data_IF_914576041742
#
_entry.id   IF_914576041742
#
_cell.length_a   1.000
_cell.length_b   1.000
_cell.length_c   1.000
_cell.angle_alpha   90.00
_cell.angle_beta   90.00
_cell.angle_gamma   90.00
#
_symmetry.space_group_name_H-M   'P 1'
#
loop_
_entity.id
_entity.type
_entity.pdbx_description
1 polymer ?
#
# COMPACT_ATOMS: atom_id res chain seq x y z
N UNK A 1 -14.05 11.07 -3.74
CA UNK A 1 -14.20 9.78 -4.70
C UNK A 1 -13.46 9.22 -3.83
N UNK A 2 -13.91 7.56 -3.03
CA UNK A 2 -13.66 6.15 -2.39
C UNK A 2 -13.30 5.18 -2.70
N UNK A 3 -13.30 5.23 -4.53
CA UNK A 3 -13.43 4.22 -5.40
C UNK A 3 -12.18 3.72 -5.65
N UNK A 4 -10.97 4.68 -5.42
CA UNK A 4 -9.69 4.72 -5.91
C UNK A 4 -8.95 3.37 -4.63
N UNK A 5 -9.36 3.42 -3.22
CA UNK A 5 -8.81 2.70 -2.59
C UNK A 5 -9.17 1.21 -2.91
N UNK A 6 -10.61 0.69 -2.67
CA UNK A 6 -10.96 -0.20 -3.20
C UNK A 6 -9.97 -1.06 -4.57
N UNK A 7 -9.90 -0.51 -5.48
CA UNK A 7 -9.21 -1.05 -6.42
C UNK A 7 -7.64 -1.10 -5.84
N UNK A 8 -6.74 -0.62 -5.54
CA UNK A 8 -5.79 -0.62 -4.87
C UNK A 8 -5.52 -2.03 -3.80
N UNK A 9 -6.67 -1.98 -3.00
CA UNK A 9 -6.70 -3.34 -2.25
C UNK A 9 -6.70 -4.93 -3.39
N UNK A 10 -7.66 -4.50 -4.20
CA UNK A 10 -7.54 -5.64 -5.19
C UNK A 10 -6.46 -5.90 -5.81
N UNK A 11 -6.09 -4.89 -6.31
CA UNK A 11 -4.54 -4.84 -6.68
C UNK A 11 -3.12 -5.67 -6.11
N UNK A 12 -3.16 -5.26 -4.92
CA UNK A 12 -2.15 -5.85 -4.12
C UNK A 12 -2.59 -7.55 -3.59
N UNK A 13 -3.75 -7.85 -3.17
CA UNK A 13 -4.26 -8.88 -3.01
C UNK A 13 -3.65 -9.95 -4.42
N UNK A 14 -4.08 -9.56 -5.93
CA UNK A 14 -3.33 -9.90 -6.93
C UNK A 14 -1.86 -9.97 -6.92
N UNK A 15 -0.88 -8.78 -6.31
CA UNK A 15 0.18 -9.23 -6.22
C UNK A 15 0.72 -10.28 -5.40
N UNK A 16 0.25 -10.14 -4.00
CA UNK A 16 0.40 -10.82 -3.06
C UNK A 16 0.53 -13.11 -3.46
N UNK A 17 -0.97 -13.28 -4.34
CA UNK A 17 -1.09 -14.34 -4.37
C UNK A 17 -0.01 -14.63 -5.20
N UNK A 18 0.41 -13.81 -6.52
CA UNK A 18 1.55 -14.14 -7.56
C UNK A 18 2.73 -14.03 -6.80
N UNK A 19 2.90 -13.30 -5.58
CA UNK A 19 4.27 -13.07 -5.81
C UNK A 19 4.63 -15.05 -4.47
N UNK A 20 3.51 -14.94 -3.61
CA UNK A 20 3.54 -15.99 -3.17
C UNK A 20 3.70 -17.66 -3.92
N UNK A 21 2.87 -17.62 -5.25
CA UNK A 21 3.30 -18.48 -6.20
C UNK A 21 4.98 -18.55 -7.08
N UNK A 22 5.54 -17.52 -6.48
CA UNK A 22 7.02 -17.25 -7.09
C UNK A 22 7.04 -16.47 -8.42
N UNK A 23 6.81 -16.11 -8.65
CA UNK A 23 6.20 -14.49 -10.00
C UNK A 23 7.59 -13.56 -9.82
N UNK A 24 8.30 -13.39 -10.47
CA UNK A 24 9.09 -12.24 -10.54
C UNK A 24 7.83 -11.06 -11.13
N UNK A 25 8.25 -9.71 -10.40
CA UNK A 25 7.58 -8.58 -10.47
C UNK A 25 7.20 -7.95 -11.80
N UNK A 26 8.40 -8.70 -12.49
CA UNK A 26 7.68 -8.37 -13.63
C UNK A 26 6.73 -8.92 -14.73
N UNK A 27 7.13 -10.01 -13.98
CA UNK A 27 6.00 -10.56 -15.37
C UNK A 27 4.39 -10.77 -14.28
N UNK A 28 4.42 -10.50 -13.30
CA UNK A 28 3.27 -9.76 -12.30
C UNK A 28 3.32 -8.19 -13.19
N UNK A 29 3.80 -7.05 -13.21
CA UNK A 29 2.80 -5.86 -13.73
C UNK A 29 2.86 -6.04 -15.14
N UNK A 30 3.19 -7.10 -15.82
CA UNK A 30 2.96 -7.18 -17.34
C UNK A 30 1.75 -8.13 -17.51
N UNK A 31 1.29 -8.98 -16.53
CA UNK A 31 -0.15 -9.79 -16.54
C UNK A 31 -1.34 -8.77 -15.80
N UNK A 32 -0.74 -8.06 -14.83
CA UNK A 32 -1.72 -6.66 -14.02
C UNK A 32 -2.36 -5.88 -15.15
N UNK A 33 -1.18 -5.49 -15.95
CA UNK A 33 -1.38 -4.26 -17.37
C UNK A 33 -2.13 -5.03 -18.37
N UNK A 34 -2.48 -6.35 -18.85
CA UNK A 34 -3.34 -6.61 -19.48
C UNK A 34 -4.72 -6.94 -19.23
N UNK A 35 -5.11 -6.75 -17.47
CA UNK A 35 -6.06 -6.98 -16.95
C UNK A 35 -6.63 -5.67 -16.71
N UNK A 36 -6.19 -5.32 -16.18
CA UNK A 36 -6.76 -3.93 -15.21
C UNK A 36 -6.45 -2.05 -16.52
N UNK A 37 -5.36 -2.61 -17.99
CA UNK A 37 -4.97 -1.54 -18.34
C UNK A 37 -4.31 -0.27 -17.70
N UNK A 38 -5.11 1.01 -18.04
CA UNK A 38 -4.52 1.98 -17.80
C UNK A 38 -4.39 2.36 -15.61
N UNK A 39 -5.45 1.54 -15.39
CA UNK A 39 -5.93 1.22 -14.16
C UNK A 39 -5.09 0.40 -12.75
N UNK A 40 -3.66 -0.12 -13.51
CA UNK A 40 -2.87 -1.04 -13.30
C UNK A 40 -2.16 0.15 -12.27
N UNK A 41 -1.52 -0.39 -11.55
CA UNK A 41 -0.42 0.40 -10.67
C UNK A 41 1.03 0.25 -10.58
N UNK A 42 1.72 1.17 -10.77
CA UNK A 42 2.99 1.02 -11.52
C UNK A 42 4.26 -0.17 -11.00
N UNK A 43 4.66 -0.29 -12.28
CA UNK A 43 5.99 -1.33 -11.82
C UNK A 43 6.65 -1.12 -10.57
N UNK A 44 7.09 -0.02 -10.44
CA UNK A 44 7.36 0.16 -9.10
C UNK A 44 7.07 0.13 -7.72
N UNK A 45 5.49 0.39 -7.89
CA UNK A 45 4.21 0.09 -6.79
C UNK A 45 4.30 -2.08 -6.50
N UNK A 46 4.45 -2.20 -7.67
CA UNK A 46 4.09 -3.73 -7.48
C UNK A 46 5.89 -4.49 -6.60
N UNK A 47 6.96 -3.70 -7.43
CA UNK A 47 8.33 -4.37 -7.12
C UNK A 47 8.25 -4.08 -5.52
N UNK A 48 7.57 -3.02 -5.07
CA UNK A 48 7.19 -2.64 -3.46
C UNK A 48 6.89 -4.01 -2.74
N UNK A 49 5.73 -3.77 -3.44
CA UNK A 49 4.57 -4.93 -2.75
C UNK A 49 5.22 -6.20 -2.89
N UNK A 50 5.87 -6.90 -3.91
CA UNK A 50 6.71 -8.33 -4.16
C UNK A 50 7.71 -8.64 -2.86
N UNK A 51 8.42 -7.09 -2.70
CA UNK A 51 9.49 -7.51 -1.69
C UNK A 51 8.94 -7.63 -0.33
N UNK A 52 7.68 -6.96 0.14
CA UNK A 52 7.03 -6.50 1.12
C UNK A 52 6.60 -7.31 1.84
N UNK A 53 5.21 -8.93 0.74
CA UNK A 53 4.93 -10.07 1.04
C UNK A 53 6.28 -11.13 0.98
N UNK A 54 7.49 -11.07 0.60
CA UNK A 54 8.62 -11.61 0.84
C UNK A 54 9.32 -11.71 1.98
N UNK A 55 8.75 -10.45 2.70
CA UNK A 55 9.93 -9.80 4.30
C UNK A 55 9.39 -10.81 5.01
N UNK A 56 8.43 -11.44 5.04
CA UNK A 56 8.20 -12.54 6.37
C UNK A 56 7.05 -12.08 7.34
N UNK A 57 6.90 -10.65 7.38
CA UNK A 57 5.35 -10.24 7.93
C UNK A 57 3.73 -10.57 7.56
N UNK A 58 3.71 -11.49 7.98
CA UNK A 58 2.38 -12.28 7.19
C UNK A 58 1.16 -11.23 8.24
N UNK A 59 1.56 -10.08 8.32
CA UNK A 59 0.12 -8.81 8.97
C UNK A 59 -1.13 -9.02 7.47
N UNK A 60 -2.16 -9.47 7.94
CA UNK A 60 -3.49 -8.67 7.52
C UNK A 60 -3.52 -7.51 7.20
N UNK A 61 -2.71 -6.64 7.80
CA UNK A 61 -2.60 -5.38 7.44
C UNK A 61 -1.94 -4.74 6.73
N UNK A 62 -1.42 -5.53 5.92
CA UNK A 62 -0.24 -5.14 4.81
C UNK A 62 -1.26 -4.88 3.42
N UNK A 63 -2.18 -5.33 3.25
CA UNK A 63 -3.46 -4.81 1.95
C UNK A 63 -4.27 -3.57 1.89
N UNK A 64 -4.24 -2.86 3.36
CA UNK A 64 -4.79 -1.68 4.05
C UNK A 64 -3.58 -1.06 3.87
N UNK A 65 -3.69 0.51 3.69
CA UNK A 65 -2.75 1.51 4.03
C UNK A 65 -3.44 1.64 5.72
N UNK A 66 -1.93 1.73 6.40
CA UNK A 66 -2.42 2.23 8.08
C UNK A 66 -3.23 3.57 7.52
N UNK A 67 -3.61 3.74 9.08
CA UNK A 67 -3.79 5.06 9.32
C UNK A 67 -2.50 6.41 9.55
N UNK A 68 -2.34 7.44 8.82
CA UNK A 68 -1.39 8.14 8.67
C UNK A 68 -1.01 8.34 9.94
N UNK A 69 0.40 8.89 10.24
CA UNK A 69 0.21 9.48 12.33
C UNK A 69 0.07 10.76 11.64
N UNK A 70 -0.19 11.76 10.86
CA UNK A 70 -0.35 13.27 10.72
C UNK A 70 0.78 13.95 11.32
N UNK A 71 0.06 15.03 11.22
CA UNK A 71 1.36 16.25 11.65
C UNK A 71 1.91 15.47 13.04
N UNK A 72 2.46 15.71 13.58
CA UNK A 72 3.34 15.73 14.84
C UNK A 72 2.87 16.68 15.85
N UNK A 73 2.08 16.50 16.55
CA UNK A 73 2.06 18.00 17.44
C UNK A 73 3.32 18.31 17.96
N UNK A 74 3.98 19.66 17.79
CA UNK A 74 4.78 20.38 17.96
C UNK A 74 4.55 20.53 19.38
N UNK A 75 5.97 21.21 20.19
CA UNK A 75 5.96 21.35 21.47
C UNK A 75 4.40 22.73 21.41
N UNK A 76 4.90 23.68 20.54
CA UNK A 76 4.26 24.97 20.77
C UNK A 76 2.93 24.93 20.50
N UNK A 77 2.30 24.09 19.99
CA UNK A 77 0.75 22.95 19.55
C UNK A 77 0.23 22.49 21.04
N UNK A 78 1.00 22.09 22.07
CA UNK A 78 1.10 21.36 22.96
C UNK A 78 0.89 23.00 23.99
N UNK A 79 2.12 23.65 23.93
CA UNK A 79 1.71 25.26 25.17
C UNK A 79 0.47 26.09 24.43
N UNK A 80 0.05 26.07 23.83
CA UNK A 80 -1.31 26.89 23.53
C UNK A 80 -2.17 25.93 24.34
N UNK A 81 -2.51 24.82 23.50
CA UNK A 81 -3.92 23.93 24.23
C UNK A 81 -3.52 24.02 25.76
N UNK A 82 -2.70 24.17 26.39
CA UNK A 82 -2.53 24.68 27.86
C UNK A 82 -3.22 25.80 28.31
N UNK A 83 -2.66 26.70 28.01
CA UNK A 83 -3.39 28.06 28.39
C UNK A 83 -4.95 28.28 27.83
N UNK A 84 -5.50 27.47 27.76
CA UNK A 84 -6.96 27.68 27.20
C UNK A 84 -7.26 26.59 27.82
N UNK A 85 -7.14 25.85 28.73
CA UNK A 85 -7.91 24.68 29.83
C UNK A 85 -7.77 25.13 31.01
#
# INVERSE_FOLDING_TARGET
MATSNHLLIKQRSVIEFLAAEGCFAANIHARMKTVYGEMCISDCAVCKWVRIFKGEDPRETILRDRKRSGRPLSASVMAHRKLTA
#
